data_IF_441131097734
#
_entry.id   IF_441131097734
#
_cell.length_a   1.000
_cell.length_b   1.000
_cell.length_c   1.000
_cell.angle_alpha   90.00
_cell.angle_beta   90.00
_cell.angle_gamma   90.00
#
_symmetry.space_group_name_H-M   'P 1'
#
loop_
_entity.id
_entity.type
_entity.pdbx_description
1 polymer ?
#
# COMPACT_ATOMS: atom_id res chain seq x y z
N UNK A 1 18.40 16.33 -9.42
CA UNK A 1 17.84 17.36 -8.60
C UNK A 1 17.91 18.09 -7.93
N UNK A 2 18.20 19.60 -7.55
CA UNK A 2 18.44 20.64 -6.42
C UNK A 2 17.89 19.85 -5.36
N UNK A 3 17.81 20.04 -4.23
CA UNK A 3 17.00 20.34 -2.98
C UNK A 3 15.75 20.75 -2.87
N UNK A 4 14.61 20.64 -3.00
CA UNK A 4 13.34 21.60 -2.61
C UNK A 4 13.87 22.37 -1.35
N UNK A 5 14.16 23.83 -1.57
CA UNK A 5 14.36 24.35 -0.62
C UNK A 5 13.48 25.20 0.26
N UNK A 6 12.21 24.63 0.08
CA UNK A 6 10.59 24.44 0.81
C UNK A 6 10.43 23.74 1.86
N UNK A 7 11.07 22.38 1.73
CA UNK A 7 11.05 21.52 2.74
C UNK A 7 12.27 21.40 3.70
N UNK A 8 11.99 21.47 5.16
CA UNK A 8 13.35 21.81 5.93
C UNK A 8 12.75 20.77 6.98
N UNK A 9 12.11 19.96 7.36
CA UNK A 9 11.19 19.05 8.30
C UNK A 9 10.24 18.03 8.11
N UNK A 10 10.52 16.68 7.55
CA UNK A 10 9.84 15.69 7.27
C UNK A 10 9.16 14.84 8.28
N UNK A 11 8.32 14.19 8.49
CA UNK A 11 7.27 13.49 9.39
C UNK A 11 7.55 12.34 8.23
N UNK A 12 8.28 11.05 9.03
CA UNK A 12 7.89 9.87 8.00
C UNK A 12 6.80 8.77 9.24
N UNK A 13 6.16 8.37 8.29
CA UNK A 13 5.23 6.74 9.01
C UNK A 13 5.90 5.72 8.30
N UNK A 14 5.86 5.37 9.89
CA UNK A 14 6.52 3.75 9.19
C UNK A 14 5.55 2.66 9.21
N UNK A 15 5.72 1.40 9.79
CA UNK A 15 4.76 0.18 8.71
C UNK A 15 4.01 -0.40 9.59
N UNK A 16 4.84 -0.30 11.07
CA UNK A 16 3.83 -0.95 12.74
C UNK A 16 4.43 -2.10 12.46
N UNK A 17 4.37 -3.30 13.73
CA UNK A 17 4.48 -4.47 13.45
C UNK A 17 4.41 -5.16 11.87
N UNK A 18 5.72 -5.92 11.71
CA UNK A 18 5.43 -6.67 10.58
C UNK A 18 5.19 -7.91 10.75
N UNK A 19 4.27 -7.85 9.95
CA UNK A 19 2.89 -8.88 9.49
C UNK A 19 2.83 -9.79 8.67
N UNK A 20 2.68 -11.06 8.53
CA UNK A 20 2.36 -11.97 7.36
C UNK A 20 2.03 -11.23 5.59
N UNK A 21 3.07 -10.86 4.77
CA UNK A 21 2.59 -10.76 4.03
C UNK A 21 3.21 -8.97 3.70
N UNK A 22 3.43 -8.16 4.92
CA UNK A 22 3.85 -7.62 4.88
C UNK A 22 5.62 -7.89 4.58
N UNK A 23 6.33 -7.50 3.63
CA UNK A 23 7.80 -7.28 3.57
C UNK A 23 8.22 -6.37 4.70
N UNK A 24 10.03 -6.78 4.98
CA UNK A 24 10.63 -6.24 6.17
C UNK A 24 11.73 -5.33 5.12
N UNK A 25 11.49 -4.97 3.97
CA UNK A 25 12.12 -4.36 3.27
C UNK A 25 11.59 -2.57 3.51
N UNK A 26 10.11 -2.27 4.19
CA UNK A 26 9.65 -0.95 4.82
C UNK A 26 10.71 -0.88 6.03
N UNK A 27 11.29 -1.77 7.00
CA UNK A 27 12.13 -1.11 7.82
C UNK A 27 13.31 -1.00 7.26
N UNK A 28 14.13 -1.20 6.27
CA UNK A 28 15.04 -0.71 5.54
C UNK A 28 14.89 0.51 4.32
N UNK A 29 13.82 0.62 3.76
CA UNK A 29 13.62 1.78 3.12
C UNK A 29 13.56 3.28 3.78
N UNK A 30 12.59 3.07 4.67
CA UNK A 30 12.34 3.93 5.94
C UNK A 30 13.70 4.85 6.43
N UNK A 31 14.71 3.54 7.07
CA UNK A 31 15.93 3.94 7.51
C UNK A 31 16.77 5.01 6.39
N UNK A 32 16.90 4.20 5.31
CA UNK A 32 17.34 4.78 4.16
C UNK A 32 16.87 6.58 3.78
N UNK A 33 15.45 6.29 3.96
CA UNK A 33 15.09 7.46 3.71
C UNK A 33 15.50 8.75 4.82
N UNK A 34 14.88 8.41 5.47
CA UNK A 34 15.61 9.48 6.57
C UNK A 34 16.90 9.77 6.99
N UNK A 35 17.66 8.83 6.52
CA UNK A 35 19.83 8.84 6.21
C UNK A 35 19.91 10.10 5.11
N UNK A 36 19.30 9.67 4.08
CA UNK A 36 19.25 10.65 2.71
C UNK A 36 18.72 11.92 2.96
N UNK A 37 17.11 12.11 3.60
CA UNK A 37 16.97 13.27 3.90
C UNK A 37 17.72 14.29 5.04
N UNK A 38 18.43 13.35 6.04
CA UNK A 38 19.35 13.83 7.20
C UNK A 38 20.59 14.77 6.14
N UNK A 39 20.98 13.82 5.26
CA UNK A 39 22.47 13.64 4.50
C UNK A 39 21.74 15.19 3.43
N UNK A 40 21.07 15.40 3.29
CA UNK A 40 20.60 16.72 2.39
C UNK A 40 19.91 17.98 3.53
N UNK A 41 20.17 17.59 4.52
CA UNK A 41 20.23 18.68 5.85
C UNK A 41 18.86 19.04 5.99
N UNK A 42 17.82 17.97 5.68
CA UNK A 42 16.45 17.81 6.26
C UNK A 42 16.44 17.26 7.30
N UNK A 43 15.32 18.29 8.61
CA UNK A 43 15.21 17.55 10.31
C UNK A 43 13.83 16.09 9.77
N UNK A 44 14.20 15.16 10.18
CA UNK A 44 13.60 13.85 10.06
C UNK A 44 12.56 13.70 11.63
N UNK A 45 11.54 13.49 11.63
CA UNK A 45 10.87 13.16 12.84
C UNK A 45 10.18 11.66 11.93
N UNK A 46 10.36 10.89 13.25
CA UNK A 46 9.79 9.26 12.25
C UNK A 46 8.87 8.74 13.62
N UNK A 47 6.86 8.56 12.94
CA UNK A 47 6.68 7.38 14.00
C UNK A 47 6.86 5.92 13.79
N UNK A 48 6.47 5.31 14.72
CA UNK A 48 6.34 3.64 14.00
C UNK A 48 5.93 3.33 15.50
N UNK A 49 5.14 2.20 15.65
CA UNK A 49 4.63 1.32 16.43
C UNK A 49 5.09 -0.10 16.80
N UNK A 50 6.00 0.16 16.19
CA UNK A 50 7.30 -1.38 16.53
C UNK A 50 8.88 -0.78 17.34
N UNK A 51 8.67 -1.21 18.52
CA UNK A 51 10.03 -1.00 18.90
C UNK A 51 11.07 -2.08 18.30
N UNK A 52 11.03 -3.02 17.72
CA UNK A 52 11.87 -3.56 17.44
C UNK A 52 12.64 -3.83 15.97
N UNK A 53 12.10 -2.67 15.36
CA UNK A 53 12.59 -2.54 14.19
C UNK A 53 13.49 -1.27 14.24
N UNK A 54 14.87 -1.23 13.61
CA UNK A 54 15.96 -0.54 12.98
C UNK A 54 15.37 0.66 12.61
N UNK A 55 14.28 1.62 12.20
CA UNK A 55 13.67 2.66 11.78
C UNK A 55 13.53 3.28 13.22
N UNK A 56 13.30 2.53 14.27
CA UNK A 56 13.40 3.33 15.93
C UNK A 56 14.42 3.56 16.35
N UNK A 57 15.88 2.81 15.94
CA UNK A 57 17.03 3.32 16.67
C UNK A 57 16.96 4.53 16.57
N UNK A 58 17.77 5.56 17.97
CA UNK A 58 17.89 6.56 17.95
C UNK A 58 18.97 7.44 16.88
N UNK A 59 20.28 6.40 16.37
CA UNK A 59 20.41 7.18 15.07
C UNK A 59 19.66 7.15 13.96
N UNK A 60 18.68 7.16 14.21
CA UNK A 60 17.68 6.99 12.63
C UNK A 60 17.41 8.23 12.30
N UNK A 61 16.78 8.46 12.94
CA UNK A 61 16.26 10.25 13.08
C UNK A 61 16.44 11.29 14.06
N UNK A 62 15.84 12.58 13.91
CA UNK A 62 16.24 13.21 14.84
C UNK A 62 15.35 13.43 15.88
N UNK A 63 13.81 13.06 15.55
CA UNK A 63 13.02 12.52 16.98
C UNK A 63 12.28 11.65 16.10
N UNK A 64 12.05 10.59 17.01
CA UNK A 64 11.60 9.17 17.18
C UNK A 64 10.38 9.17 18.19
N UNK A 65 9.34 9.05 17.49
CA UNK A 65 8.26 8.75 18.34
C UNK A 65 8.06 7.18 18.38
N UNK A 66 8.14 6.19 19.25
CA UNK A 66 7.08 5.22 19.67
C UNK A 66 6.01 4.80 20.13
N UNK A 67 5.00 5.38 18.82
CA UNK A 67 3.29 5.66 19.49
C UNK A 67 2.35 4.15 18.24
N UNK A 68 1.56 4.11 18.81
CA UNK A 68 0.44 3.78 18.01
C UNK A 68 -0.13 4.53 16.60
N UNK A 69 -0.06 4.17 15.15
CA UNK A 69 -0.10 4.63 14.20
C UNK A 69 -1.74 5.06 13.89
N UNK A 70 -2.03 6.07 14.51
CA UNK A 70 -3.38 6.90 14.35
C UNK A 70 -3.01 8.21 14.49
N UNK A 71 -4.35 8.61 13.70
CA UNK A 71 -4.41 10.15 13.41
C UNK A 71 -4.30 11.44 14.74
N UNK A 72 -4.72 10.76 15.60
CA UNK A 72 -4.23 11.27 17.04
C UNK A 72 -2.88 11.30 17.06
N UNK A 73 -2.18 10.39 17.13
CA UNK A 73 -0.87 10.24 17.45
C UNK A 73 -0.34 11.09 16.55
N UNK A 74 -0.54 11.37 15.00
CA UNK A 74 -0.11 12.18 13.99
C UNK A 74 -0.16 14.08 14.87
N UNK A 75 -1.87 14.13 14.93
CA UNK A 75 -1.96 15.32 15.21
C UNK A 75 -1.14 15.78 16.45
N UNK A 76 -1.01 14.87 17.75
CA UNK A 76 -0.15 15.27 18.49
C UNK A 76 1.30 15.81 18.37
N UNK A 77 2.21 15.15 17.26
CA UNK A 77 3.55 15.25 17.38
C UNK A 77 3.28 16.68 16.68
N UNK A 78 2.49 17.01 15.45
CA UNK A 78 2.45 18.38 14.68
C UNK A 78 2.18 19.61 15.45
N UNK A 79 0.89 19.14 16.61
CA UNK A 79 1.43 20.16 17.77
C UNK A 79 2.42 20.03 18.39
N UNK A 80 3.46 19.54 18.76
CA UNK A 80 4.59 19.38 19.06
C UNK A 80 5.88 19.91 18.39
N UNK A 81 5.77 19.52 17.11
CA UNK A 81 6.58 20.09 15.67
C UNK A 81 5.92 20.61 14.91
N UNK A 82 5.07 21.96 15.20
CA UNK A 82 4.89 22.36 14.35
C UNK A 82 5.65 23.39 13.29
N UNK A 83 6.87 22.58 13.26
CA UNK A 83 8.11 23.37 12.14
C UNK A 83 8.19 22.15 10.66
N UNK A 84 7.14 20.97 11.44
CA UNK A 84 7.18 19.76 10.42
C UNK A 84 6.13 20.39 9.19
N UNK A 85 7.17 20.79 8.03
CA UNK A 85 6.02 20.96 6.45
C UNK A 85 5.79 20.12 5.39
N UNK A 86 6.71 18.60 5.90
CA UNK A 86 6.32 17.67 5.00
C UNK A 86 6.11 16.23 5.85
N UNK A 87 5.28 15.12 4.90
CA UNK A 87 4.99 14.11 5.71
C UNK A 87 5.53 13.16 4.25
N UNK A 88 5.73 12.13 4.36
CA UNK A 88 6.55 10.90 3.71
C UNK A 88 5.53 9.57 4.02
N UNK A 89 4.65 9.69 3.41
CA UNK A 89 4.29 8.04 3.62
C UNK A 89 4.26 6.91 3.18
N UNK A 90 5.10 7.01 2.12
CA UNK A 90 5.73 5.65 1.21
C UNK A 90 6.58 4.63 2.10
N UNK A 91 6.85 5.11 2.69
CA UNK A 91 8.11 4.24 3.32
C UNK A 91 7.56 3.17 4.96
N UNK A 92 6.27 3.24 4.60
CA UNK A 92 5.57 2.33 5.81
C UNK A 92 4.42 1.50 5.12
N UNK A 93 4.59 1.17 3.64
CA UNK A 93 3.51 0.39 2.92
C UNK A 93 1.78 1.10 3.15
N UNK A 94 1.29 -0.45 3.05
CA UNK A 94 -0.63 0.42 3.18
C UNK A 94 -0.66 0.87 4.24
N UNK A 95 -0.20 0.49 5.33
CA UNK A 95 -0.44 0.74 6.64
C UNK A 95 -0.14 2.86 6.64
N UNK A 96 0.65 3.20 6.43
CA UNK A 96 1.30 4.29 6.44
C UNK A 96 0.24 5.02 5.58
N UNK A 97 -0.19 4.69 4.43
CA UNK A 97 -0.73 5.55 3.10
C UNK A 97 -1.98 4.96 3.63
N UNK A 98 -2.46 4.23 4.18
CA UNK A 98 -3.75 4.41 4.90
C UNK A 98 -4.34 5.63 5.73
N UNK A 99 -3.50 5.66 6.75
CA UNK A 99 -3.15 6.39 7.38
C UNK A 99 -2.83 7.63 7.48
N UNK A 100 -2.02 7.67 6.35
CA UNK A 100 -1.87 9.30 5.34
C UNK A 100 -3.63 9.77 4.94
N UNK A 101 -3.85 8.69 3.80
CA UNK A 101 -5.28 9.47 3.59
C UNK A 101 -6.39 9.60 4.94
N UNK A 102 -6.42 8.56 5.81
CA UNK A 102 -7.46 9.33 6.86
C UNK A 102 -7.20 10.35 7.63
N UNK A 103 -5.69 10.84 7.81
CA UNK A 103 -5.61 12.52 7.93
C UNK A 103 -5.72 13.18 7.28
N UNK A 104 -6.00 12.99 6.24
CA UNK A 104 -6.50 14.25 5.17
C UNK A 104 -7.96 14.39 5.19
N UNK A 105 -8.70 13.28 4.63
CA UNK A 105 -10.14 13.03 5.11
C UNK A 105 -10.53 13.62 6.42
N UNK A 106 -9.50 14.16 7.50
CA UNK A 106 -10.18 14.66 8.71
C UNK A 106 -9.15 15.93 8.74
N UNK A 107 -8.73 16.69 7.50
CA UNK A 107 -8.14 17.89 7.55
C UNK A 107 -6.28 18.00 8.08
N UNK A 108 -6.05 17.01 8.48
CA UNK A 108 -4.82 17.09 9.40
C UNK A 108 -4.08 17.89 9.40
N UNK A 109 -3.72 17.76 7.52
CA UNK A 109 -2.50 18.26 6.84
C UNK A 109 -3.13 19.40 6.81
N UNK A 110 -3.74 19.95 6.27
CA UNK A 110 -3.83 21.40 5.35
C UNK A 110 -4.24 22.53 6.95
N UNK A 111 -4.31 21.55 8.31
CA UNK A 111 -4.56 22.32 9.53
C UNK A 111 -3.45 22.68 10.15
N UNK A 112 -2.53 21.79 9.68
CA UNK A 112 -1.05 22.04 9.86
C UNK A 112 0.27 22.65 9.22
N UNK A 113 -0.39 22.51 7.82
CA UNK A 113 0.43 23.45 6.72
C UNK A 113 1.14 22.64 6.19
N UNK A 114 0.87 21.32 6.13
CA UNK A 114 2.25 20.18 5.60
C UNK A 114 1.53 19.32 4.51
N UNK A 115 2.42 19.39 3.52
CA UNK A 115 2.96 18.48 2.59
C UNK A 115 2.88 17.35 2.55
N UNK A 116 2.10 17.01 1.40
CA UNK A 116 2.11 15.08 1.40
C UNK A 116 2.86 15.05 0.06
N UNK A 117 4.44 14.12 0.36
CA UNK A 117 5.64 14.49 -0.48
C UNK A 117 5.83 12.44 -1.28
N UNK A 118 6.04 12.31 -2.53
CA UNK A 118 6.30 10.78 -2.18
C UNK A 118 5.01 10.58 -3.53
N UNK A 119 4.43 10.93 -3.28
CA UNK A 119 2.92 10.18 -4.35
C UNK A 119 1.83 11.53 -3.56
N UNK A 120 0.92 11.68 -4.09
CA UNK A 120 -0.41 12.34 -3.91
C UNK A 120 -1.61 11.03 -3.60
N UNK A 121 -2.39 12.14 -3.19
CA UNK A 121 -3.93 11.22 -2.74
C UNK A 121 -4.97 10.71 -3.59
N UNK A 122 -4.62 11.35 -5.01
CA UNK A 122 -5.09 10.84 -6.02
C UNK A 122 -4.40 9.79 -6.39
N UNK A 123 -3.65 9.38 -6.40
CA UNK A 123 -2.54 8.31 -6.82
C UNK A 123 -2.56 7.38 -5.87
N UNK A 124 -2.48 7.49 -4.94
CA UNK A 124 -2.93 6.07 -3.91
C UNK A 124 -4.17 5.97 -3.80
N UNK A 125 -5.37 6.20 -4.12
CA UNK A 125 -7.03 6.30 -4.20
C UNK A 125 -6.69 4.99 -5.69
N UNK A 126 -6.57 5.67 -7.05
CA UNK A 126 -6.37 5.14 -8.24
C UNK A 126 -5.76 3.86 -8.10
N UNK A 127 -4.70 3.64 -7.64
CA UNK A 127 -3.62 2.79 -7.26
C UNK A 127 -4.05 1.30 -6.31
N UNK A 128 -4.93 1.77 -5.45
CA UNK A 128 -5.28 0.75 -4.45
C UNK A 128 -6.56 0.14 -4.76
N UNK A 129 -7.44 1.14 -5.65
CA UNK A 129 -9.05 0.77 -5.87
C UNK A 129 -8.48 0.08 -6.85
N UNK A 130 -9.25 -1.14 -7.24
CA UNK A 130 -9.19 -2.46 -8.67
C UNK A 130 -9.91 -1.52 -9.71
N UNK A 131 -10.50 -1.31 -9.66
CA UNK A 131 -11.97 -0.69 -10.11
C UNK A 131 -11.34 0.66 -10.76
N UNK A 132 -10.78 1.80 -10.23
CA UNK A 132 -10.13 3.10 -10.33
C UNK A 132 -8.86 2.66 -11.80
N UNK A 133 -8.02 2.07 -11.15
CA UNK A 133 -6.97 1.38 -11.72
C UNK A 133 -7.18 0.74 -13.07
N UNK A 134 -8.04 -0.02 -13.21
CA UNK A 134 -8.68 -0.98 -14.42
C UNK A 134 -8.90 0.21 -15.15
N UNK A 135 -10.19 1.37 -14.75
CA UNK A 135 -10.48 2.57 -15.78
C UNK A 135 -9.45 3.29 -15.81
N UNK A 136 -8.57 3.36 -15.42
CA UNK A 136 -7.49 4.17 -15.83
C UNK A 136 -6.84 3.57 -16.80
N UNK A 137 -6.76 2.03 -16.39
CA UNK A 137 -5.64 1.62 -17.76
C UNK A 137 -5.92 1.65 -19.02
N UNK A 138 -7.56 1.20 -18.96
CA UNK A 138 -8.54 1.37 -20.44
C UNK A 138 -8.38 2.52 -21.03
N UNK A 139 -8.48 3.83 -20.04
CA UNK A 139 -8.33 5.12 -20.51
C UNK A 139 -7.17 5.47 -21.54
N UNK A 140 -5.67 4.79 -20.97
CA UNK A 140 -4.39 5.01 -21.54
C UNK A 140 -4.09 3.53 -22.41
N UNK A 141 -5.57 3.24 -23.06
CA UNK A 141 -5.20 1.77 -23.79
C UNK A 141 -4.27 0.79 -23.57
N UNK A 142 -3.80 0.44 -22.32
CA UNK A 142 -2.85 -0.43 -21.42
C UNK A 142 -3.57 -1.84 -21.64
N UNK A 143 -3.45 -2.92 -21.75
CA UNK A 143 -4.35 -4.36 -21.87
C UNK A 143 -3.87 -4.43 -20.32
N UNK A 144 -4.67 -5.24 -19.90
CA UNK A 144 -5.10 -5.86 -18.31
C UNK A 144 -5.27 -7.07 -18.79
N UNK A 145 -4.63 -8.23 -17.66
CA UNK A 145 -5.74 -9.76 -17.92
C UNK A 145 -7.04 -9.25 -17.57
N UNK A 146 -7.66 -10.47 -18.07
CA UNK A 146 -9.14 -10.54 -17.64
C UNK A 146 -9.03 -10.69 -16.61
N UNK A 147 -10.01 -10.21 -15.66
CA UNK A 147 -10.36 -9.93 -14.68
C UNK A 147 -11.57 -10.18 -14.11
N UNK A 148 -12.53 -10.51 -13.09
CA UNK A 148 -14.00 -10.74 -12.64
C UNK A 148 -14.09 -10.71 -11.17
N UNK A 149 -14.69 -9.69 -10.08
CA UNK A 149 -15.20 -9.83 -9.04
C UNK A 149 -16.52 -10.63 -8.93
N UNK A 150 -16.71 -11.73 -8.05
CA UNK A 150 -17.87 -12.73 -7.81
C UNK A 150 -17.51 -12.46 -6.22
N UNK A 151 -19.33 -12.45 -6.34
CA UNK A 151 -19.64 -12.56 -4.38
C UNK A 151 -20.78 -13.56 -4.07
N UNK A 152 -20.07 -14.61 -5.34
CA UNK A 152 -21.57 -15.59 -5.11
C UNK A 152 -21.03 -17.12 -6.35
N UNK A 153 -21.51 -17.98 -6.58
CA UNK A 153 -20.83 -19.24 -7.13
C UNK A 153 -21.28 -19.06 -8.13
N UNK A 154 -22.44 -18.88 -8.23
CA UNK A 154 -22.98 -17.97 -9.83
C UNK A 154 -22.47 -17.31 -10.88
N UNK A 155 -21.84 -16.19 -10.39
CA UNK A 155 -21.01 -14.90 -10.46
C UNK A 155 -19.56 -15.52 -10.87
N UNK A 156 -19.20 -16.71 -10.31
CA UNK A 156 -17.66 -17.40 -9.93
C UNK A 156 -18.11 -18.02 -11.45
N UNK A 157 -18.84 -19.23 -11.84
CA UNK A 157 -19.35 -19.96 -12.85
C UNK A 157 -19.24 -19.09 -13.99
N UNK A 158 -19.82 -18.11 -14.35
CA UNK A 158 -19.83 -16.87 -15.38
C UNK A 158 -18.76 -16.76 -15.79
N UNK A 159 -17.44 -16.41 -14.97
CA UNK A 159 -16.59 -15.65 -15.00
C UNK A 159 -15.23 -16.75 -15.52
N UNK A 160 -15.44 -18.10 -15.03
CA UNK A 160 -14.93 -19.24 -15.45
C UNK A 160 -15.21 -19.79 -17.09
N UNK A 161 -16.55 -19.24 -17.10
CA UNK A 161 -17.20 -19.54 -18.60
C UNK A 161 -16.54 -18.92 -19.40
N UNK A 162 -16.19 -17.89 -19.23
CA UNK A 162 -15.74 -16.23 -20.06
C UNK A 162 -14.36 -16.67 -20.25
N UNK A 163 -13.62 -17.03 -19.08
CA UNK A 163 -11.89 -16.85 -19.43
C UNK A 163 -11.44 -18.05 -19.53
N UNK A 164 -12.03 -19.08 -18.90
CA UNK A 164 -11.97 -20.31 -19.94
C UNK A 164 -10.45 -20.77 -18.76
N UNK A 165 -10.10 -21.75 -18.60
CA UNK A 165 -8.79 -22.10 -18.02
C UNK A 165 -7.43 -22.27 -18.58
N UNK A 166 -6.20 -22.18 -17.25
CA UNK A 166 -6.01 -21.81 -16.21
C UNK A 166 -6.87 -20.83 -15.75
N UNK A 167 -7.01 -21.09 -14.38
CA UNK A 167 -7.57 -19.46 -13.40
C UNK A 167 -6.96 -18.93 -12.68
N UNK A 168 -6.72 -18.02 -11.86
CA UNK A 168 -6.12 -17.25 -10.65
C UNK A 168 -7.54 -17.00 -9.51
N UNK A 169 -7.36 -17.83 -8.20
CA UNK A 169 -8.71 -17.21 -7.69
C UNK A 169 -7.80 -16.37 -6.48
N UNK A 170 -8.64 -15.49 -6.22
CA UNK A 170 -8.06 -15.15 -4.73
C UNK A 170 -9.16 -13.96 -3.94
N UNK A 171 -9.08 -14.56 -2.98
CA UNK A 171 -10.13 -14.32 -1.91
C UNK A 171 -9.73 -12.52 -1.60
N UNK A 172 -10.65 -11.74 -2.04
CA UNK A 172 -10.80 -10.12 -1.67
C UNK A 172 -10.61 -9.74 0.11
N UNK A 173 -9.43 -8.61 0.28
CA UNK A 173 -8.79 -8.62 1.99
C UNK A 173 -8.49 -9.61 2.91
N UNK A 174 -7.46 -10.52 2.28
CA UNK A 174 -7.12 -11.28 2.36
C UNK A 174 -4.92 -10.73 2.18
N UNK A 175 -4.24 -10.90 3.57
CA UNK A 175 -2.63 -10.85 3.40
C UNK A 175 -2.16 -11.80 3.23
N UNK A 176 -0.82 -11.91 2.26
CA UNK A 176 -0.02 -13.06 2.01
C UNK A 176 -0.25 -13.89 1.30
N UNK A 177 -1.61 -13.83 0.34
CA UNK A 177 -1.74 -14.56 -0.81
C UNK A 177 -3.08 -15.75 0.14
N UNK A 178 -3.40 -15.77 1.03
CA UNK A 178 -4.41 -16.57 2.06
C UNK A 178 -5.49 -16.51 1.04
N UNK A 179 -5.68 -17.44 0.52
CA UNK A 179 -6.68 -18.14 0.04
C UNK A 179 -6.68 -17.79 -1.74
N UNK A 180 -5.28 -17.21 -2.10
CA UNK A 180 -5.10 -17.14 -3.64
C UNK A 180 -5.00 -18.84 -3.98
N UNK A 181 -5.46 -19.42 -5.30
CA UNK A 181 -5.35 -20.22 -5.67
C UNK A 181 -5.37 -20.61 -7.15
N UNK A 182 -4.53 -21.39 -7.53
CA UNK A 182 -4.28 -21.71 -9.16
C UNK A 182 -5.24 -22.66 -9.67
N UNK A 183 -6.67 -22.43 -10.65
CA UNK A 183 -7.14 -23.40 -10.78
C UNK A 183 -7.20 -23.82 -12.54
N UNK A 184 -5.93 -25.50 -12.63
CA UNK A 184 -5.88 -25.51 -14.15
C UNK A 184 -6.96 -26.43 -14.51
N UNK A 185 -7.93 -27.08 -14.09
CA UNK A 185 -9.10 -27.92 -14.33
C UNK A 185 -10.65 -27.56 -13.37
N UNK A 186 -11.70 -27.64 -14.08
CA UNK A 186 -12.94 -27.49 -14.17
C UNK A 186 -13.08 -28.07 -12.83
N UNK A 187 -12.68 -29.16 -12.69
CA UNK A 187 -12.63 -30.42 -11.74
C UNK A 187 -12.57 -30.05 -9.99
N UNK A 188 -11.24 -29.11 -10.19
CA UNK A 188 -10.91 -28.38 -8.66
C UNK A 188 -11.57 -26.94 -8.99
N UNK A 189 -12.43 -26.15 -9.49
CA UNK A 189 -12.85 -25.50 -9.58
C UNK A 189 -13.93 -24.83 -8.60
N UNK A 190 -14.67 -25.50 -8.17
CA UNK A 190 -15.89 -25.37 -7.48
C UNK A 190 -15.61 -25.30 -6.14
N UNK A 191 -14.38 -26.39 -5.47
CA UNK A 191 -13.34 -26.19 -4.59
C UNK A 191 -12.92 -24.99 -4.41
N UNK A 192 -12.25 -24.72 -5.16
CA UNK A 192 -11.17 -23.42 -4.93
C UNK A 192 -11.97 -22.05 -4.85
N UNK A 193 -13.41 -22.02 -5.63
CA UNK A 193 -13.83 -20.66 -5.61
C UNK A 193 -14.68 -20.73 -4.28
N UNK A 194 -15.51 -21.95 -3.40
CA UNK A 194 -15.89 -22.05 -1.98
C UNK A 194 -15.07 -21.30 -1.20
N UNK A 195 -13.49 -22.00 -0.81
CA UNK A 195 -12.75 -21.66 -0.64
C UNK A 195 -12.30 -20.81 -0.08
N UNK A 196 -12.27 -19.27 -1.60
CA UNK A 196 -11.97 -18.12 -1.80
C UNK A 196 -12.99 -17.00 -1.21
N UNK A 197 -14.03 -17.84 -1.45
CA UNK A 197 -15.77 -17.18 -0.98
C UNK A 197 -15.35 -16.91 0.50
N UNK A 198 -14.86 -18.58 1.37
CA UNK A 198 -15.34 -18.46 2.88
C UNK A 198 -14.16 -18.05 3.31
N UNK A 199 -12.97 -17.51 2.61
CA UNK A 199 -11.93 -17.31 3.04
C UNK A 199 -11.62 -16.00 2.98
N UNK A 200 -12.27 -14.99 2.20
CA UNK A 200 -12.77 -13.46 2.16
C UNK A 200 -13.70 -12.94 3.09
N UNK A 201 -13.08 -12.36 4.31
CA UNK A 201 -13.68 -11.90 5.27
C UNK A 201 -15.56 -10.77 4.95
N UNK A 202 -15.24 -10.66 3.16
CA UNK A 202 -16.55 -10.36 2.62
C UNK A 202 -17.55 -11.13 2.22
N UNK A 203 -17.11 -12.49 1.83
CA UNK A 203 -17.35 -12.96 0.73
C UNK A 203 -17.26 -12.70 -0.87
N UNK A 204 -16.35 -12.09 -1.42
CA UNK A 204 -15.36 -12.05 -2.34
C UNK A 204 -14.56 -12.55 -2.77
N UNK A 205 -14.44 -13.04 -3.94
CA UNK A 205 -13.54 -13.01 -4.65
C UNK A 205 -12.75 -12.93 -6.14
N UNK A 206 -11.73 -12.22 -6.20
CA UNK A 206 -11.17 -11.69 -7.63
C UNK A 206 -10.96 -13.32 -8.56
N UNK A 207 -11.18 -13.78 -9.42
CA UNK A 207 -10.95 -14.40 -10.73
C UNK A 207 -10.21 -13.76 -11.85
N UNK A 208 -8.85 -14.06 -12.07
CA UNK A 208 -8.35 -13.74 -13.18
C UNK A 208 -7.68 -14.94 -13.93
N UNK A 209 -7.80 -14.30 -14.98
CA UNK A 209 -6.86 -15.38 -16.28
C UNK A 209 -5.48 -15.34 -15.80
N UNK A 210 -5.37 -17.43 -16.02
CA UNK A 210 -4.23 -16.92 -15.54
C UNK A 210 -2.83 -16.59 -16.54
N UNK A 211 -1.65 -15.91 -16.13
CA UNK A 211 -0.86 -15.72 -17.24
C UNK A 211 0.27 -16.87 -17.15
N UNK A 212 0.21 -18.55 -16.90
CA UNK A 212 1.08 -19.36 -16.56
C UNK A 212 2.08 -19.28 -18.32
N UNK A 213 3.19 -18.79 -17.73
CA UNK A 213 4.88 -19.11 -18.59
C UNK A 213 4.65 -17.86 -19.18
N UNK A 214 3.68 -16.69 -19.17
CA UNK A 214 4.43 -15.50 -19.86
C UNK A 214 5.25 -14.88 -18.79
N UNK A 215 6.61 -14.37 -19.45
CA UNK A 215 7.69 -13.53 -18.97
C UNK A 215 7.10 -12.67 -18.06
N UNK A 216 7.45 -12.13 -16.59
CA UNK A 216 7.64 -11.25 -15.97
C UNK A 216 8.10 -10.06 -15.71
N UNK A 217 7.73 -9.06 -16.38
CA UNK A 217 9.10 -7.99 -15.97
C UNK A 217 8.17 -6.91 -15.11
N UNK A 218 9.15 -6.36 -14.12
CA UNK A 218 9.05 -5.28 -13.46
C UNK A 218 9.27 -3.60 -13.77
N UNK A 219 8.75 -3.01 -13.99
CA UNK A 219 9.42 -1.45 -14.15
C UNK A 219 9.17 -0.46 -13.10
N UNK A 220 10.32 -0.33 -12.72
CA UNK A 220 10.77 0.90 -11.71
C UNK A 220 11.02 2.32 -12.55
N UNK A 221 10.43 2.98 -12.24
CA UNK A 221 10.04 4.72 -12.90
C UNK A 221 10.48 5.43 -11.65
N UNK A 222 11.96 6.11 -11.85
CA UNK A 222 12.44 6.98 -11.19
C UNK A 222 12.12 8.55 -11.95
N UNK A 223 11.63 9.51 -10.70
CA UNK A 223 10.79 11.24 -11.55
C UNK A 223 11.79 11.89 -10.44
N UNK A 224 11.96 12.91 -10.73
CA UNK A 224 12.43 13.99 -10.14
C UNK A 224 11.59 15.28 -10.97
#
# INVERSE_FOLDING_TARGET
>A
MPKNSSINHILIIGSGPIVIGQACEFDYSGSQASRSLRDEGIEVTLINSNPATIMTDPVVADNIYLKPLTVESIEEILVKHPEIDAVLPTMGGQTALNLCIDAEDKGVWTKHDVDIVGVNIDAINITEDREQFRNLMQTIDIPMAPQRIAKSFLEGKEAAQEFGFPLCIRASFTLGGTGATIVYEKEDFEKALTHGLHTSPIHEVIIDKALLGWKEYELELLRD
#
